data_IF_833378324014
#
_entry.id   IF_833378324014
#
_cell.length_a   1.000
_cell.length_b   1.000
_cell.length_c   1.000
_cell.angle_alpha   90.00
_cell.angle_beta   90.00
_cell.angle_gamma   90.00
#
_symmetry.space_group_name_H-M   'P 1'
#
loop_
_entity.id
_entity.type
_entity.pdbx_description
1 polymer ?
#
# COMPACT_ATOMS: atom_id res chain seq x y z
N UNK A 1 -11.30 -21.36 59.59
CA UNK A 1 -10.02 -21.30 58.96
C UNK A 1 -10.74 -21.27 57.47
N UNK A 2 -10.39 -20.26 56.16
CA UNK A 2 -10.33 -20.70 55.08
C UNK A 2 -10.41 -19.17 54.33
N UNK A 3 -10.09 -18.51 54.01
CA UNK A 3 -10.11 -16.76 53.14
C UNK A 3 -10.45 -17.71 51.64
N UNK A 4 -10.94 -16.26 50.83
CA UNK A 4 -11.44 -17.04 49.73
C UNK A 4 -10.00 -16.24 48.88
N UNK A 5 -9.45 -16.71 48.25
CA UNK A 5 -8.14 -16.12 47.34
C UNK A 5 -8.67 -15.53 46.00
N UNK A 6 -9.61 -14.64 46.15
CA UNK A 6 -9.41 -14.32 44.57
C UNK A 6 -8.06 -13.62 44.05
N UNK A 7 -7.18 -14.25 43.63
CA UNK A 7 -6.06 -13.45 42.95
C UNK A 7 -6.42 -12.81 41.74
N UNK A 8 -6.43 -11.76 41.18
CA UNK A 8 -6.53 -10.85 40.56
C UNK A 8 -5.92 -11.23 39.29
N UNK A 9 -6.13 -12.05 38.57
CA UNK A 9 -4.84 -12.27 37.36
C UNK A 9 -5.21 -11.54 36.33
N UNK A 10 -3.96 -10.56 36.41
CA UNK A 10 -3.23 -9.43 35.86
C UNK A 10 -4.38 -8.96 35.09
N UNK A 11 -4.77 -7.88 35.41
CA UNK A 11 -5.09 -6.46 34.94
C UNK A 11 -4.10 -5.95 33.77
N UNK A 12 -4.07 -5.86 32.47
CA UNK A 12 -4.29 -4.78 31.41
C UNK A 12 -2.73 -4.92 30.93
N UNK A 13 -2.15 -5.89 30.06
CA UNK A 13 -1.04 -5.61 29.30
C UNK A 13 -1.26 -5.54 27.85
N UNK A 14 -2.67 -5.83 27.42
CA UNK A 14 -2.73 -5.88 26.04
C UNK A 14 -3.37 -4.29 25.06
N UNK A 15 -2.55 -3.50 25.64
CA UNK A 15 -2.88 -2.29 24.79
C UNK A 15 -2.87 -2.34 23.71
N UNK A 16 -4.22 -2.50 23.76
CA UNK A 16 -4.51 -2.55 21.82
C UNK A 16 -3.85 -1.33 20.84
N UNK A 17 -2.53 -1.06 20.51
CA UNK A 17 -2.11 0.13 20.33
C UNK A 17 -2.06 0.36 18.50
N UNK A 18 -2.37 -0.58 17.73
CA UNK A 18 -3.02 -0.12 16.46
C UNK A 18 -3.78 0.02 15.26
N UNK A 19 -5.16 0.41 16.24
CA UNK A 19 -6.26 0.38 15.49
C UNK A 19 -6.20 2.13 14.80
N UNK A 20 -5.35 3.03 15.27
CA UNK A 20 -5.13 4.55 13.97
C UNK A 20 -4.03 3.79 12.88
N UNK A 21 -3.26 3.42 13.45
CA UNK A 21 -1.89 2.54 12.22
C UNK A 21 -2.64 2.02 11.41
N UNK A 22 -3.26 1.13 11.76
CA UNK A 22 -4.23 0.11 10.37
C UNK A 22 -5.06 0.63 9.74
N UNK A 23 -5.81 1.62 10.67
CA UNK A 23 -6.72 2.56 9.80
C UNK A 23 -5.78 3.20 8.99
N UNK A 24 -4.78 3.75 9.05
CA UNK A 24 -4.31 4.44 7.99
C UNK A 24 -3.38 3.82 7.39
N UNK A 25 -2.75 2.99 7.21
CA UNK A 25 -2.44 1.56 6.48
C UNK A 25 -3.58 1.32 5.36
N UNK A 26 -4.25 0.87 6.14
CA UNK A 26 -5.81 0.50 4.87
C UNK A 26 -6.41 1.59 4.53
N UNK A 27 -6.63 2.68 4.69
CA UNK A 27 -6.67 3.91 4.05
C UNK A 27 -5.50 4.38 2.81
N UNK A 28 -4.33 4.33 3.13
CA UNK A 28 -3.47 4.28 1.93
C UNK A 28 -3.60 3.07 1.18
N UNK A 29 -3.89 2.28 1.33
CA UNK A 29 -4.02 1.08 -0.11
C UNK A 29 -5.31 1.54 -0.47
N UNK A 30 -6.46 1.89 0.21
CA UNK A 30 -7.89 2.52 -0.88
C UNK A 30 -7.40 3.66 -1.42
N UNK A 31 -5.97 4.50 -1.06
CA UNK A 31 -5.90 5.79 -1.78
C UNK A 31 -4.91 5.19 -3.17
N UNK A 32 -4.09 4.18 -3.09
CA UNK A 32 -3.54 3.65 -4.27
C UNK A 32 -4.22 3.12 -5.04
N UNK A 33 -5.40 1.93 -4.57
CA UNK A 33 -6.12 1.24 -5.45
C UNK A 33 -7.14 2.55 -6.34
N UNK A 34 -7.74 3.51 -5.50
CA UNK A 34 -8.13 4.67 -5.76
C UNK A 34 -7.66 5.55 -7.22
N UNK A 35 -6.19 5.61 -6.79
CA UNK A 35 -5.08 6.13 -7.75
C UNK A 35 -5.33 5.55 -9.02
N UNK A 36 -4.80 4.14 -9.27
CA UNK A 36 -5.21 3.47 -10.44
C UNK A 36 -6.03 3.35 -11.04
N UNK A 37 -7.29 3.79 -10.41
CA UNK A 37 -8.59 3.75 -11.27
C UNK A 37 -9.46 5.16 -11.56
N UNK A 38 -8.41 5.97 -10.97
CA UNK A 38 -8.95 7.45 -10.66
C UNK A 38 -9.08 7.93 -12.87
N UNK A 39 -10.43 8.52 -12.60
CA UNK A 39 -10.55 8.75 -14.15
C UNK A 39 -9.91 9.90 -14.78
N UNK A 40 -9.01 10.70 -14.42
CA UNK A 40 -8.21 12.21 -15.36
C UNK A 40 -6.94 12.35 -14.19
N UNK A 41 -5.72 13.26 -14.69
CA UNK A 41 -4.53 13.52 -14.09
C UNK A 41 -4.74 14.61 -13.12
N UNK A 42 -5.94 15.23 -12.66
CA UNK A 42 -5.90 16.35 -11.90
C UNK A 42 -6.35 15.22 -10.35
N UNK A 43 -7.31 14.40 -10.57
CA UNK A 43 -7.34 13.58 -9.21
C UNK A 43 -6.56 12.83 -9.22
N UNK A 44 -5.45 12.16 -10.01
CA UNK A 44 -4.63 11.30 -9.81
C UNK A 44 -3.47 12.21 -8.66
N UNK A 45 -3.32 12.85 -9.09
CA UNK A 45 -1.89 14.25 -8.68
C UNK A 45 -2.97 14.65 -7.56
N UNK A 46 -4.14 14.41 -6.89
CA UNK A 46 -4.37 14.74 -5.60
C UNK A 46 -4.19 13.62 -5.09
N UNK A 47 -4.30 12.59 -5.07
CA UNK A 47 -4.73 11.37 -4.46
C UNK A 47 -3.05 10.85 -4.13
N UNK A 48 -2.23 11.23 -4.94
CA UNK A 48 -0.43 11.05 -5.36
C UNK A 48 0.34 11.37 -4.05
N UNK A 49 -0.44 12.83 -4.02
CA UNK A 49 0.08 13.80 -2.43
C UNK A 49 -0.79 13.36 -1.69
N UNK A 50 -1.79 12.62 -1.01
CA UNK A 50 -1.93 12.07 -0.01
C UNK A 50 -1.23 10.67 0.30
N UNK A 51 -1.43 9.95 -1.11
CA UNK A 51 -0.41 8.97 -0.49
C UNK A 51 1.41 9.38 -0.33
N UNK A 52 1.40 9.84 -0.63
CA UNK A 52 3.11 10.09 -0.09
C UNK A 52 2.72 10.69 1.45
N UNK A 53 1.96 11.81 1.39
CA UNK A 53 2.34 12.31 2.99
C UNK A 53 2.14 11.20 3.83
N UNK A 54 0.65 10.20 3.61
CA UNK A 54 0.41 8.99 4.60
C UNK A 54 2.10 8.11 4.68
N UNK A 55 2.39 7.43 3.56
CA UNK A 55 3.47 6.71 3.79
C UNK A 55 4.70 7.40 4.18
N UNK A 56 4.82 8.89 4.30
CA UNK A 56 6.00 9.43 5.26
C UNK A 56 5.53 8.95 6.59
N UNK A 57 4.06 9.16 6.76
CA UNK A 57 3.66 9.39 8.02
C UNK A 57 3.82 7.90 8.81
N UNK A 58 3.45 6.77 8.28
CA UNK A 58 3.64 5.44 8.74
C UNK A 58 5.01 4.93 8.56
N UNK A 59 5.64 5.91 7.47
CA UNK A 59 7.36 5.26 8.09
C UNK A 59 7.77 6.17 9.18
N UNK A 60 7.52 6.84 9.66
CA UNK A 60 7.91 7.23 11.43
C UNK A 60 7.09 6.45 12.24
N UNK A 61 5.99 6.12 12.36
CA UNK A 61 4.97 5.25 13.27
C UNK A 61 6.18 4.70 14.05
N UNK A 62 6.16 4.85 15.49
CA UNK A 62 6.83 4.09 16.77
C UNK A 62 6.15 2.47 16.83
N UNK A 63 4.87 2.34 16.60
CA UNK A 63 4.08 1.17 16.62
C UNK A 63 4.54 0.02 15.68
N UNK A 64 5.07 0.15 14.58
CA UNK A 64 5.45 -0.94 13.28
C UNK A 64 6.61 -1.22 13.40
N UNK A 65 7.33 -2.52 13.09
CA UNK A 65 7.94 -3.06 12.79
C UNK A 65 9.41 -2.33 12.15
N UNK A 66 10.41 -2.40 12.80
CA UNK A 66 11.56 -1.52 11.82
C UNK A 66 11.46 -1.98 10.24
N UNK A 67 11.25 -3.05 10.05
CA UNK A 67 11.50 -3.54 8.70
C UNK A 67 10.06 -2.73 7.58
N UNK A 68 9.35 -3.05 8.59
CA UNK A 68 8.22 -2.39 7.86
C UNK A 68 8.42 -0.83 7.57
N UNK A 69 8.61 0.25 8.39
CA UNK A 69 9.31 1.57 8.12
C UNK A 69 10.13 1.62 7.38
N UNK A 70 11.16 0.96 7.23
CA UNK A 70 11.80 0.90 5.76
C UNK A 70 11.54 0.45 4.72
N UNK A 71 10.33 -0.30 4.30
CA UNK A 71 9.66 -0.42 3.41
C UNK A 71 9.07 0.47 2.75
N UNK A 72 8.27 1.16 3.94
CA UNK A 72 7.34 1.96 3.66
C UNK A 72 7.73 3.63 3.37
N UNK A 73 8.86 4.06 4.11
CA UNK A 73 10.04 4.87 3.34
C UNK A 73 10.65 5.08 1.84
N UNK A 74 11.07 3.65 1.51
CA UNK A 74 11.25 3.35 0.48
C UNK A 74 10.10 3.54 -1.04
N UNK A 75 8.81 3.12 -0.43
CA UNK A 75 7.36 3.37 -1.10
C UNK A 75 7.31 4.54 -1.30
N UNK A 76 7.59 5.40 0.21
CA UNK A 76 7.41 7.31 0.06
C UNK A 76 8.21 7.62 -1.14
N UNK A 77 10.07 7.05 -1.18
CA UNK A 77 10.28 7.46 -2.02
C UNK A 77 10.46 7.36 -3.48
N UNK A 78 9.21 6.10 -3.71
CA UNK A 78 9.24 5.80 -5.10
C UNK A 78 8.09 6.53 -5.69
N UNK A 79 7.25 7.39 -4.84
CA UNK A 79 5.65 8.12 -5.20
C UNK A 79 6.30 9.20 -5.22
N UNK A 80 7.13 9.62 -4.95
CA UNK A 80 7.95 10.87 -5.03
C UNK A 80 8.82 11.39 -6.41
N UNK A 81 8.92 10.24 -7.19
CA UNK A 81 10.00 10.37 -7.80
C UNK A 81 8.59 10.62 -9.16
N UNK A 82 9.14 11.77 -10.58
CA UNK A 82 8.24 11.75 -11.35
C UNK A 82 7.93 10.74 -12.42
N UNK A 83 6.47 10.81 -12.79
CA UNK A 83 6.51 9.13 -13.31
C UNK A 83 7.48 9.47 -14.95
N UNK A 84 8.42 8.69 -15.28
CA UNK A 84 9.07 8.51 -16.41
C UNK A 84 7.68 8.87 -17.78
N UNK A 85 7.94 9.99 -18.79
CA UNK A 85 7.17 10.48 -19.44
C UNK A 85 6.69 8.89 -20.23
N UNK A 86 5.28 8.79 -20.58
CA UNK A 86 4.95 7.51 -21.42
C UNK A 86 6.03 7.77 -22.60
N UNK A 87 7.29 6.97 -22.80
CA UNK A 87 7.75 6.57 -23.95
C UNK A 87 6.98 6.66 -24.86
N UNK A 88 7.01 7.86 -25.89
CA UNK A 88 6.42 8.58 -27.21
C UNK A 88 6.74 6.83 -27.79
N UNK A 89 6.05 5.81 -27.92
CA UNK A 89 5.21 4.24 -28.21
C UNK A 89 5.78 4.94 -30.02
N UNK A 90 6.97 5.14 -30.42
CA UNK A 90 7.39 4.66 -31.77
C UNK A 90 6.16 4.23 -32.89
N UNK A 91 5.28 4.66 -33.88
CA UNK A 91 4.48 4.23 -34.64
C UNK A 91 5.15 3.13 -34.99
N UNK A 92 5.64 1.60 -34.58
CA UNK A 92 6.62 0.89 -35.28
C UNK A 92 6.01 -0.83 -35.15
N UNK A 93 5.33 -1.38 -35.56
CA UNK A 93 4.96 -2.33 -35.37
C UNK A 93 3.92 -2.83 -34.58
N UNK A 94 2.42 -3.13 -34.72
CA UNK A 94 1.83 -3.99 -33.98
C UNK A 94 3.15 -5.47 -33.35
N UNK A 95 3.49 -5.44 -32.39
CA UNK A 95 4.22 -6.33 -31.94
C UNK A 95 2.92 -6.78 -30.82
N UNK A 96 3.14 -8.51 -30.24
CA UNK A 96 1.47 -9.28 -29.73
C UNK A 96 1.25 -8.38 -28.64
N UNK A 97 0.85 -8.38 -28.35
CA UNK A 97 -0.44 -7.63 -26.93
C UNK A 97 0.44 -8.49 -25.45
N UNK A 98 1.82 -7.45 -25.40
CA UNK A 98 2.44 -7.96 -24.15
C UNK A 98 1.68 -8.03 -22.66
N UNK A 99 0.88 -8.69 -22.89
CA UNK A 99 -0.42 -8.91 -21.57
C UNK A 99 -1.03 -10.13 -21.60
N UNK A 100 -1.23 -10.84 -23.04
CA UNK A 100 -1.50 -12.37 -22.52
C UNK A 100 -1.11 -13.52 -22.14
N UNK A 101 -1.66 -13.66 -21.02
CA UNK A 101 -0.63 -14.59 -20.43
C UNK A 101 -0.79 -16.05 -20.70
N UNK A 102 -1.91 -16.50 -21.53
CA UNK A 102 -1.90 -17.73 -22.47
C UNK A 102 -2.53 -16.93 -23.84
N UNK A 103 -1.30 -17.57 -24.67
CA UNK A 103 -1.66 -17.79 -26.04
C UNK A 103 -2.45 -19.45 -26.10
N UNK A 104 -3.68 -19.15 -26.76
CA UNK A 104 -4.59 -20.60 -26.89
C UNK A 104 -3.68 -20.98 -27.79
N UNK A 105 -3.42 -22.43 -28.16
CA UNK A 105 -2.64 -23.12 -29.04
C UNK A 105 -3.92 -23.33 -30.10
N UNK A 106 -3.45 -22.80 -31.21
CA UNK A 106 -4.38 -22.80 -32.27
C UNK A 106 -4.60 -23.64 -32.77
N UNK A 107 -3.73 -24.66 -32.94
CA UNK A 107 -3.71 -26.43 -33.74
C UNK A 107 -3.30 -27.42 -32.61
N UNK A 108 -4.73 -28.61 -32.47
CA UNK A 108 -4.91 -29.93 -31.81
C UNK A 108 -4.75 -30.72 -33.26
N UNK A 109 -3.94 -31.00 -34.07
CA UNK A 109 -3.70 -32.29 -35.14
C UNK A 109 -3.96 -32.97 -34.70
#
# INVERSE_FOLDING_TARGET
>A
MNTPNDSPTAAQDEEYGLPDSEALLAGTLALMTGHAQACCDGRKAVLARKIVSNLFLLSQHPVLTPAFRSMLWSLHGRWTQPLPPPEAHAPGTAGPLRGLWHAAPEVVQ
#
